data_IF_883684398433
#
_entry.id   IF_883684398433
#
_cell.length_a   1.000
_cell.length_b   1.000
_cell.length_c   1.000
_cell.angle_alpha   90.00
_cell.angle_beta   90.00
_cell.angle_gamma   90.00
#
_symmetry.space_group_name_H-M   'P 1'
#
loop_
_entity.id
_entity.type
_entity.pdbx_description
1 polymer ?
#
# COMPACT_ATOMS: atom_id res chain seq x y z
N UNK A 1 -58.35 90.07 -74.65
CA UNK A 1 -60.07 89.63 -74.68
C UNK A 1 -59.77 88.14 -74.45
N UNK A 2 -60.50 87.35 -73.18
CA UNK A 2 -61.18 86.60 -72.78
C UNK A 2 -60.16 85.06 -72.75
N UNK A 3 -60.32 84.78 -71.22
CA UNK A 3 -59.86 83.28 -70.60
C UNK A 3 -60.16 82.23 -71.08
N UNK A 4 -60.01 81.01 -70.93
CA UNK A 4 -60.27 79.97 -70.21
C UNK A 4 -59.15 78.91 -69.58
N UNK A 5 -59.72 78.39 -68.49
CA UNK A 5 -58.81 77.34 -68.05
C UNK A 5 -58.13 75.82 -68.29
N UNK A 6 -57.53 75.51 -68.55
CA UNK A 6 -56.77 74.08 -67.91
C UNK A 6 -55.73 72.60 -67.59
N UNK A 7 -56.04 72.62 -65.94
CA UNK A 7 -54.99 72.14 -64.99
C UNK A 7 -55.24 70.84 -65.31
N UNK A 8 -54.57 69.83 -65.42
CA UNK A 8 -53.81 68.73 -65.03
C UNK A 8 -52.79 67.98 -64.40
N UNK A 9 -52.52 67.84 -63.92
CA UNK A 9 -50.88 67.23 -63.25
C UNK A 9 -50.98 65.75 -63.10
N UNK A 10 -49.20 65.51 -63.97
CA UNK A 10 -49.47 63.54 -64.18
C UNK A 10 -47.92 63.41 -63.63
N UNK A 11 -47.87 63.23 -62.45
CA UNK A 11 -46.56 62.29 -62.13
C UNK A 11 -45.74 60.97 -62.81
N UNK A 12 -45.39 60.72 -63.01
CA UNK A 12 -44.69 59.50 -62.38
C UNK A 12 -42.90 59.01 -63.02
N UNK A 13 -41.50 59.72 -62.83
CA UNK A 13 -41.04 58.87 -62.68
C UNK A 13 -40.34 58.02 -61.24
N UNK A 14 -40.37 56.55 -61.22
CA UNK A 14 -40.13 55.69 -60.04
C UNK A 14 -39.11 54.97 -60.38
N UNK A 15 -38.14 54.96 -60.09
CA UNK A 15 -36.72 54.19 -59.75
C UNK A 15 -37.25 53.01 -59.36
N UNK A 16 -36.85 52.41 -60.11
CA UNK A 16 -36.38 50.74 -59.49
C UNK A 16 -34.93 50.54 -58.83
N UNK A 17 -35.52 50.76 -57.40
CA UNK A 17 -33.94 50.29 -55.93
C UNK A 17 -34.53 48.77 -55.83
N UNK A 18 -33.93 48.16 -56.16
CA UNK A 18 -33.85 46.54 -55.64
C UNK A 18 -33.69 46.49 -54.12
N UNK A 19 -35.31 46.09 -53.45
CA UNK A 19 -35.49 45.75 -52.07
C UNK A 19 -34.59 45.08 -51.65
N UNK A 20 -33.82 45.42 -50.38
CA UNK A 20 -32.63 44.47 -49.28
C UNK A 20 -33.94 43.81 -48.61
N UNK A 21 -33.66 42.72 -49.00
CA UNK A 21 -34.05 41.16 -48.06
C UNK A 21 -33.81 41.86 -46.54
N UNK A 22 -34.95 42.07 -45.73
CA UNK A 22 -34.60 41.74 -44.54
C UNK A 22 -34.05 40.57 -43.73
N UNK A 23 -33.03 40.33 -44.16
CA UNK A 23 -33.08 38.91 -43.11
C UNK A 23 -33.18 39.13 -41.73
N UNK A 24 -34.53 38.52 -41.80
CA UNK A 24 -34.91 38.17 -40.08
C UNK A 24 -34.22 36.94 -39.55
N UNK A 25 -33.54 37.28 -38.12
CA UNK A 25 -32.66 35.94 -37.72
C UNK A 25 -34.09 34.67 -37.42
N UNK A 26 -33.49 33.42 -37.19
CA UNK A 26 -34.70 32.53 -36.55
C UNK A 26 -34.93 32.53 -35.01
N UNK A 27 -35.49 32.07 -34.81
CA UNK A 27 -35.60 32.04 -32.75
C UNK A 27 -34.52 31.89 -32.60
N UNK A 28 -34.49 30.48 -33.11
CA UNK A 28 -33.03 29.79 -33.32
C UNK A 28 -31.83 30.42 -33.02
N UNK A 29 -31.11 30.93 -34.14
CA UNK A 29 -30.46 32.24 -34.00
C UNK A 29 -30.22 33.05 -33.44
N UNK A 30 -31.70 33.53 -32.67
CA UNK A 30 -31.38 34.78 -31.72
C UNK A 30 -31.19 34.24 -30.36
N UNK A 31 -31.49 33.04 -29.71
CA UNK A 31 -31.27 32.07 -28.99
C UNK A 31 -30.16 32.40 -28.51
N UNK A 32 -29.56 31.67 -29.40
CA UNK A 32 -27.65 31.08 -29.41
C UNK A 32 -26.65 32.64 -29.38
N UNK A 33 -27.47 33.54 -29.75
CA UNK A 33 -26.45 35.06 -30.03
C UNK A 33 -27.20 35.58 -28.70
N UNK A 34 -28.17 35.72 -28.03
CA UNK A 34 -28.34 35.94 -26.50
C UNK A 34 -27.68 35.53 -25.59
N UNK A 35 -27.14 34.07 -25.80
CA UNK A 35 -26.74 33.29 -24.70
C UNK A 35 -25.23 33.73 -25.10
N UNK A 36 -24.99 33.76 -25.85
CA UNK A 36 -23.24 34.87 -26.22
C UNK A 36 -23.41 36.22 -25.56
N UNK A 37 -24.12 37.09 -26.01
CA UNK A 37 -24.04 38.24 -25.34
C UNK A 37 -24.44 38.38 -24.05
N UNK A 38 -24.96 37.60 -23.14
CA UNK A 38 -25.60 37.53 -21.85
C UNK A 38 -24.61 36.74 -21.30
N UNK A 39 -23.60 35.89 -21.83
CA UNK A 39 -22.80 35.11 -20.92
C UNK A 39 -22.13 35.84 -19.90
N UNK A 40 -21.71 35.24 -18.18
CA UNK A 40 -21.64 36.17 -17.13
C UNK A 40 -19.84 37.03 -17.30
N UNK A 41 -18.90 35.89 -17.97
CA UNK A 41 -17.92 36.03 -17.96
C UNK A 41 -17.44 35.96 -19.45
N UNK A 42 -15.99 36.72 -19.70
CA UNK A 42 -15.51 36.98 -20.93
C UNK A 42 -15.17 35.34 -21.48
N UNK A 43 -14.32 34.28 -20.72
CA UNK A 43 -14.39 32.75 -21.37
C UNK A 43 -15.47 32.33 -21.59
N UNK A 44 -16.81 32.62 -20.51
CA UNK A 44 -17.77 31.83 -21.13
C UNK A 44 -18.45 32.58 -22.64
N UNK A 45 -18.19 34.03 -22.34
CA UNK A 45 -18.82 33.89 -23.48
C UNK A 45 -17.86 33.67 -25.59
N UNK A 46 -16.82 33.64 -24.68
CA UNK A 46 -15.87 32.85 -26.15
C UNK A 46 -16.23 31.33 -26.62
N UNK A 47 -16.50 30.72 -25.14
CA UNK A 47 -17.36 29.34 -25.84
C UNK A 47 -18.59 29.09 -26.33
N UNK A 48 -19.26 29.94 -25.76
CA UNK A 48 -21.37 30.71 -26.28
C UNK A 48 -20.91 30.96 -27.84
N UNK A 49 -19.93 32.03 -27.85
CA UNK A 49 -19.74 32.52 -29.21
C UNK A 49 -19.53 31.38 -30.44
N UNK A 50 -17.91 30.21 -29.63
CA UNK A 50 -17.98 29.34 -30.65
C UNK A 50 -19.22 28.55 -30.81
N UNK A 51 -19.88 27.72 -30.00
CA UNK A 51 -20.55 27.32 -30.00
C UNK A 51 -22.20 28.02 -30.45
N UNK A 52 -22.10 29.38 -30.88
CA UNK A 52 -22.97 29.63 -31.86
C UNK A 52 -22.75 29.92 -33.54
N UNK A 53 -21.28 29.88 -33.57
CA UNK A 53 -20.80 29.86 -34.75
C UNK A 53 -21.10 28.22 -35.32
N UNK A 54 -20.83 27.45 -34.82
CA UNK A 54 -20.71 25.95 -35.25
C UNK A 54 -22.29 25.63 -35.50
N UNK A 55 -23.53 26.04 -34.48
CA UNK A 55 -24.41 25.90 -35.15
C UNK A 55 -25.24 26.91 -36.27
N UNK A 56 -24.65 27.79 -36.44
CA UNK A 56 -25.32 28.84 -37.16
C UNK A 56 -23.77 29.64 -38.01
N UNK A 57 -23.17 28.96 -38.57
CA UNK A 57 -22.10 29.71 -39.64
C UNK A 57 -22.44 30.25 -40.45
N UNK A 58 -23.11 30.36 -40.47
CA UNK A 58 -23.96 31.68 -41.92
C UNK A 58 -24.82 32.50 -41.35
N UNK A 59 -25.48 32.40 -39.65
CA UNK A 59 -26.31 33.10 -39.24
C UNK A 59 -26.35 34.95 -39.39
N UNK A 60 -27.36 35.32 -39.01
CA UNK A 60 -27.02 37.08 -39.01
C UNK A 60 -26.11 37.82 -38.00
N UNK A 61 -25.61 37.47 -36.86
CA UNK A 61 -24.80 37.60 -36.13
C UNK A 61 -23.45 36.75 -36.13
N UNK A 62 -23.40 36.08 -37.28
CA UNK A 62 -22.17 35.54 -37.18
C UNK A 62 -20.58 35.99 -37.80
N UNK A 63 -21.16 37.23 -38.25
CA UNK A 63 -20.03 38.41 -38.60
C UNK A 63 -19.40 38.95 -37.55
N UNK A 64 -20.50 39.63 -36.34
CA UNK A 64 -20.08 40.26 -35.45
C UNK A 64 -19.39 38.89 -34.74
N UNK A 65 -19.82 38.16 -34.35
CA UNK A 65 -19.38 37.35 -33.42
C UNK A 65 -17.76 36.82 -33.86
N UNK A 66 -17.66 36.41 -34.95
CA UNK A 66 -16.10 36.16 -35.59
C UNK A 66 -15.47 37.33 -35.25
N UNK A 67 -15.86 38.90 -35.30
CA UNK A 67 -14.97 39.93 -35.57
C UNK A 67 -14.54 39.83 -33.94
N UNK A 68 -16.06 39.75 -32.94
CA UNK A 68 -15.60 39.81 -31.63
C UNK A 68 -14.31 38.75 -30.66
N UNK A 69 -14.79 37.23 -31.29
CA UNK A 69 -13.89 36.29 -30.70
C UNK A 69 -12.20 36.62 -31.32
N UNK A 70 -12.00 36.94 -32.60
CA UNK A 70 -10.81 37.59 -33.34
C UNK A 70 -10.17 38.61 -32.49
N UNK A 71 -10.71 39.53 -31.73
CA UNK A 71 -9.98 40.44 -31.14
C UNK A 71 -9.47 40.04 -29.90
N UNK A 72 -10.25 38.71 -29.33
CA UNK A 72 -10.20 38.53 -27.67
C UNK A 72 -9.14 37.39 -27.41
N UNK A 73 -8.36 37.01 -28.89
CA UNK A 73 -7.82 35.75 -29.26
C UNK A 73 -6.60 35.76 -28.38
N UNK A 74 -5.51 36.52 -28.10
CA UNK A 74 -4.85 36.71 -27.28
C UNK A 74 -4.64 36.53 -26.46
N UNK A 75 -5.94 37.17 -25.31
CA UNK A 75 -5.92 37.12 -23.72
C UNK A 75 -6.51 35.77 -23.86
N UNK A 76 -7.66 35.47 -24.53
CA UNK A 76 -7.83 34.05 -24.30
C UNK A 76 -6.92 32.91 -24.23
N UNK A 77 -5.83 33.04 -25.35
CA UNK A 77 -4.93 32.17 -24.84
C UNK A 77 -4.03 31.98 -23.96
N UNK A 78 -3.43 33.78 -23.71
CA UNK A 78 -2.47 33.56 -22.56
C UNK A 78 -3.24 32.94 -20.98
N UNK A 79 -4.35 33.14 -20.53
CA UNK A 79 -5.36 32.82 -19.35
C UNK A 79 -5.24 31.02 -19.82
N UNK A 80 -4.86 30.57 -20.60
CA UNK A 80 -5.46 28.90 -20.86
C UNK A 80 -4.12 28.23 -21.07
N UNK A 81 -3.31 29.02 -21.80
CA UNK A 81 -1.98 28.27 -22.12
C UNK A 81 -1.46 26.91 -21.23
N UNK A 82 -1.46 26.97 -19.77
CA UNK A 82 -1.07 26.68 -19.02
C UNK A 82 -1.42 25.59 -18.34
N UNK A 83 -2.55 24.85 -18.67
CA UNK A 83 -3.31 23.74 -18.84
C UNK A 83 -4.01 22.76 -19.89
N UNK A 84 -4.05 21.48 -19.71
CA UNK A 84 -4.80 21.08 -21.24
C UNK A 84 -5.77 21.13 -21.09
N UNK A 85 -7.01 21.47 -20.08
CA UNK A 85 -8.41 21.86 -20.49
C UNK A 85 -8.36 23.33 -20.74
N UNK A 86 -7.57 23.82 -20.58
CA UNK A 86 -7.36 25.42 -20.82
C UNK A 86 -6.74 25.15 -22.78
N UNK A 87 -5.84 24.42 -23.11
CA UNK A 87 -5.47 24.33 -24.48
C UNK A 87 -6.30 23.54 -25.02
N UNK A 88 -7.55 22.46 -24.58
CA UNK A 88 -8.89 22.23 -25.35
C UNK A 88 -9.58 23.46 -24.99
N UNK A 89 -9.86 23.71 -24.44
CA UNK A 89 -10.78 25.15 -24.34
C UNK A 89 -10.58 26.01 -25.49
N UNK A 90 -9.58 26.52 -25.78
CA UNK A 90 -8.71 27.41 -26.69
C UNK A 90 -9.30 26.57 -28.28
N UNK A 91 -8.73 25.36 -28.60
CA UNK A 91 -8.87 24.85 -29.82
C UNK A 91 -10.09 24.57 -29.92
N UNK A 92 -11.04 24.78 -29.22
CA UNK A 92 -12.51 24.49 -29.82
C UNK A 92 -12.80 26.12 -29.60
N UNK A 93 -12.37 26.99 -29.01
CA UNK A 93 -13.11 28.06 -30.05
C UNK A 93 -12.38 28.86 -30.71
N UNK A 94 -10.83 28.62 -31.36
CA UNK A 94 -10.10 28.84 -32.03
C UNK A 94 -9.48 27.54 -32.69
N UNK A 95 -9.93 26.96 -33.42
CA UNK A 95 -9.50 25.83 -34.50
C UNK A 95 -8.82 26.06 -35.47
N UNK A 96 -8.25 27.12 -35.94
CA UNK A 96 -7.82 27.71 -36.49
C UNK A 96 -7.19 28.74 -36.51
N UNK A 97 -6.81 28.95 -35.06
CA UNK A 97 -6.55 30.29 -34.45
C UNK A 97 -4.65 30.43 -34.38
N UNK A 98 -4.28 31.76 -34.54
CA UNK A 98 -2.92 32.44 -34.66
C UNK A 98 -1.97 31.27 -33.40
N UNK A 99 -2.09 30.68 -32.38
CA UNK A 99 -1.62 29.93 -31.51
C UNK A 99 -2.43 28.44 -31.60
N UNK A 100 -3.30 28.21 -32.61
CA UNK A 100 -3.76 26.44 -32.50
C UNK A 100 -2.53 25.38 -32.71
N UNK A 101 -1.58 26.00 -33.96
CA UNK A 101 -0.48 24.60 -33.74
C UNK A 101 0.23 24.79 -32.42
N UNK A 102 0.87 25.57 -31.56
CA UNK A 102 1.29 25.73 -29.98
C UNK A 102 0.45 25.29 -29.40
N UNK A 103 -0.93 25.05 -29.56
CA UNK A 103 -1.58 25.04 -28.19
C UNK A 103 -2.14 23.36 -28.35
N UNK A 104 -1.88 22.83 -30.07
CA UNK A 104 -1.83 21.42 -30.10
C UNK A 104 -0.28 20.51 -29.25
N UNK A 105 0.65 21.76 -29.96
CA UNK A 105 2.09 21.00 -29.76
C UNK A 105 1.87 20.76 -27.97
N UNK A 106 1.81 21.99 -27.19
CA UNK A 106 1.40 21.82 -25.74
C UNK A 106 0.68 20.55 -24.88
N UNK A 107 -0.19 20.49 -25.98
CA UNK A 107 -1.31 19.71 -25.51
C UNK A 107 -1.02 18.38 -25.55
N UNK A 108 0.02 17.80 -26.80
CA UNK A 108 0.67 17.02 -26.64
C UNK A 108 1.79 16.52 -25.51
N UNK A 109 2.38 17.54 -25.18
CA UNK A 109 3.55 17.58 -24.57
C UNK A 109 3.04 17.25 -23.22
N UNK A 110 1.96 17.79 -22.63
CA UNK A 110 1.46 17.53 -21.91
C UNK A 110 1.19 16.22 -21.18
N UNK A 111 -0.11 15.67 -22.49
CA UNK A 111 0.07 13.82 -22.55
C UNK A 111 1.20 13.11 -22.37
N UNK A 112 1.79 13.80 -23.09
CA UNK A 112 3.00 12.46 -22.79
C UNK A 112 3.72 12.65 -21.47
N UNK A 113 4.25 14.01 -20.93
CA UNK A 113 4.53 13.79 -19.21
C UNK A 113 3.36 13.28 -18.47
N UNK A 114 2.52 13.69 -18.14
CA UNK A 114 1.44 12.51 -17.80
C UNK A 114 1.27 11.08 -17.95
N UNK A 115 1.57 10.36 -18.93
CA UNK A 115 2.03 9.04 -19.62
C UNK A 115 3.06 8.31 -19.28
N UNK A 116 4.14 9.15 -18.93
CA UNK A 116 5.10 9.01 -18.47
C UNK A 116 5.27 8.90 -16.75
N UNK A 117 4.30 10.11 -16.08
CA UNK A 117 3.99 9.80 -14.62
C UNK A 117 3.49 8.52 -14.35
N UNK A 118 2.52 8.57 -14.52
CA UNK A 118 1.82 7.10 -14.77
C UNK A 118 1.66 5.95 -14.67
N UNK A 119 3.23 6.04 -16.04
CA UNK A 119 4.57 4.74 -16.23
C UNK A 119 5.64 4.69 -15.08
N UNK A 120 5.96 6.12 -14.41
CA UNK A 120 6.99 6.00 -13.78
C UNK A 120 6.34 5.43 -12.25
N UNK A 121 5.19 5.53 -11.93
CA UNK A 121 4.44 5.45 -11.12
C UNK A 121 4.58 3.89 -10.77
N UNK A 122 3.60 2.97 -11.84
CA UNK A 122 3.71 1.73 -12.00
C UNK A 122 4.61 0.89 -12.35
N UNK A 123 6.06 1.39 -12.37
CA UNK A 123 7.19 0.44 -12.39
C UNK A 123 8.10 0.85 -11.01
N UNK A 124 7.55 2.05 -10.40
CA UNK A 124 8.23 2.35 -8.85
C UNK A 124 7.43 0.87 -8.02
N UNK A 125 6.22 1.07 -8.29
CA UNK A 125 5.38 0.13 -7.54
C UNK A 125 5.65 -1.82 -7.81
N UNK A 126 5.67 -1.64 -9.17
CA UNK A 126 6.55 -3.36 -9.71
C UNK A 126 7.76 -3.69 -9.09
N UNK A 127 8.86 -2.69 -8.80
CA UNK A 127 10.10 -2.45 -8.65
C UNK A 127 9.47 -3.17 -6.99
N UNK A 128 9.16 -2.22 -6.07
CA UNK A 128 8.81 -2.17 -4.83
C UNK A 128 8.31 -4.04 -4.22
N UNK A 129 7.34 -4.33 -5.60
CA UNK A 129 6.80 -5.74 -5.03
C UNK A 129 7.74 -6.89 -5.41
N UNK A 130 8.55 -6.23 -6.21
CA UNK A 130 9.69 -7.59 -6.55
C UNK A 130 10.99 -7.26 -5.51
N UNK A 131 11.22 -6.03 -4.93
CA UNK A 131 12.20 -6.00 -3.76
C UNK A 131 11.28 -6.75 -2.68
N UNK A 132 10.36 -6.17 -2.33
CA UNK A 132 10.02 -7.37 -1.19
C UNK A 132 9.70 -8.79 -1.67
N UNK A 133 9.29 -9.10 -2.54
CA UNK A 133 9.57 -10.67 -2.98
C UNK A 133 11.15 -11.22 -2.59
N UNK A 134 11.82 -10.43 -3.36
CA UNK A 134 13.05 -10.66 -3.42
C UNK A 134 13.69 -10.92 -1.88
N UNK A 135 13.21 -9.48 -0.82
CA UNK A 135 14.04 -9.42 0.86
C UNK A 135 12.99 -10.88 1.41
N UNK A 136 12.02 -10.89 1.32
CA UNK A 136 11.17 -12.36 1.57
C UNK A 136 11.69 -13.45 1.04
N UNK A 137 12.63 -13.69 0.28
CA UNK A 137 13.02 -15.05 -0.26
C UNK A 137 14.18 -15.20 0.33
N UNK A 138 14.87 -13.78 1.03
CA UNK A 138 15.96 -14.33 1.23
C UNK A 138 16.08 -14.34 3.13
N UNK A 139 15.37 -13.93 3.38
CA UNK A 139 14.94 -14.29 4.84
C UNK A 139 13.67 -15.34 5.00
N UNK A 140 14.04 -16.61 4.27
CA UNK A 140 13.12 -17.91 4.19
C UNK A 140 13.91 -18.97 4.59
N UNK A 141 13.17 -19.47 5.56
CA UNK A 141 14.23 -20.40 6.41
C UNK A 141 14.62 -19.40 8.18
N UNK A 142 14.60 -18.10 8.21
CA UNK A 142 15.22 -17.88 9.57
C UNK A 142 14.59 -18.30 10.67
N UNK A 143 13.29 -18.21 10.68
CA UNK A 143 12.99 -18.92 12.21
C UNK A 143 13.01 -19.84 12.70
N UNK A 144 12.71 -20.91 11.40
CA UNK A 144 12.84 -22.59 11.45
C UNK A 144 14.64 -23.12 11.53
N UNK A 145 15.59 -22.17 11.06
CA UNK A 145 16.81 -22.55 11.31
C UNK A 145 17.17 -21.75 12.43
N UNK A 146 16.81 -20.74 13.05
CA UNK A 146 16.52 -20.64 14.33
C UNK A 146 15.95 -21.06 15.69
N UNK A 147 15.12 -21.82 15.42
CA UNK A 147 14.57 -23.10 16.09
C UNK A 147 15.32 -24.07 16.17
N UNK A 148 15.48 -24.79 14.99
CA UNK A 148 16.66 -26.05 14.90
C UNK A 148 18.10 -25.17 16.10
N UNK A 149 18.56 -24.33 15.71
CA UNK A 149 19.55 -24.47 16.42
C UNK A 149 19.61 -24.24 17.93
N UNK A 150 18.82 -23.43 18.68
CA UNK A 150 18.08 -23.08 19.76
C UNK A 150 17.87 -24.14 20.53
N UNK A 151 16.60 -24.61 20.10
CA UNK A 151 15.82 -26.03 20.49
C UNK A 151 16.66 -27.67 20.51
N UNK A 152 18.06 -27.26 19.48
CA UNK A 152 18.75 -28.59 19.27
C UNK A 152 19.78 -28.22 20.53
N UNK A 153 20.39 -27.21 20.62
CA UNK A 153 21.14 -26.92 21.51
C UNK A 153 20.78 -26.89 23.12
N UNK A 154 19.41 -26.70 23.60
CA UNK A 154 18.97 -26.36 25.25
C UNK A 154 18.46 -28.29 25.17
N UNK A 155 18.26 -28.74 24.48
CA UNK A 155 16.92 -30.18 24.36
C UNK A 155 18.16 -30.95 25.06
N UNK A 156 19.69 -30.62 24.56
CA UNK A 156 20.82 -31.68 24.85
C UNK A 156 21.37 -31.47 25.97
N UNK A 157 21.57 -29.88 26.82
CA UNK A 157 21.78 -29.80 28.06
C UNK A 157 21.45 -30.85 28.95
N UNK A 158 22.50 -31.06 29.86
CA UNK A 158 21.96 -32.73 30.92
C UNK A 158 22.99 -32.24 32.06
N UNK A 159 23.65 -30.74 32.38
CA UNK A 159 23.95 -30.11 33.21
C UNK A 159 23.22 -29.37 33.58
N UNK A 160 21.98 -29.43 33.94
CA UNK A 160 20.95 -28.79 34.56
C UNK A 160 21.10 -28.40 36.12
N UNK A 161 21.31 -26.86 36.51
CA UNK A 161 21.69 -26.82 37.76
C UNK A 161 22.83 -26.19 38.26
N UNK A 162 23.93 -26.83 37.28
CA UNK A 162 25.48 -26.48 37.38
C UNK A 162 25.86 -24.71 36.88
N UNK A 163 26.64 -24.24 37.58
CA UNK A 163 27.45 -22.95 36.73
C UNK A 163 27.66 -23.18 35.48
N UNK A 164 27.40 -21.75 35.07
CA UNK A 164 27.49 -21.32 33.67
C UNK A 164 28.64 -22.08 32.95
N UNK A 165 29.89 -21.77 34.13
CA UNK A 165 31.10 -22.34 33.11
C UNK A 165 31.31 -23.78 32.74
N UNK A 166 30.57 -24.48 33.58
CA UNK A 166 30.61 -25.56 33.45
C UNK A 166 29.95 -26.62 32.46
N UNK A 167 28.83 -25.79 32.21
CA UNK A 167 27.88 -25.80 31.37
C UNK A 167 28.16 -25.52 30.16
N UNK A 168 28.83 -24.59 29.94
CA UNK A 168 29.55 -24.29 28.77
C UNK A 168 30.77 -24.92 27.80
N UNK A 169 31.53 -25.74 29.31
CA UNK A 169 32.34 -26.62 28.92
C UNK A 169 31.83 -27.88 28.77
N UNK A 170 30.95 -28.43 29.05
CA UNK A 170 30.25 -28.90 28.73
C UNK A 170 29.53 -29.29 27.43
N UNK A 171 28.92 -27.95 27.15
CA UNK A 171 28.02 -28.01 25.72
C UNK A 171 28.61 -26.93 24.79
N UNK A 172 29.40 -27.01 24.53
CA UNK A 172 30.22 -25.57 23.39
C UNK A 172 29.51 -25.16 22.37
N UNK A 173 28.36 -26.21 22.17
CA UNK A 173 27.52 -26.06 21.16
C UNK A 173 27.02 -24.49 21.10
N UNK A 174 26.07 -24.46 23.01
CA UNK A 174 25.91 -23.63 23.45
C UNK A 174 26.30 -22.26 23.66
N UNK A 175 27.76 -22.26 23.98
CA UNK A 175 28.88 -21.23 24.32
C UNK A 175 28.75 -20.53 22.77
N UNK A 176 28.78 -21.01 21.55
CA UNK A 176 29.32 -20.46 20.13
C UNK A 176 27.61 -19.91 19.49
N UNK A 177 26.30 -20.59 19.85
CA UNK A 177 25.36 -20.21 19.88
C UNK A 177 24.69 -18.87 20.40
N UNK A 178 24.86 -18.25 21.56
CA UNK A 178 25.03 -17.48 22.24
C UNK A 178 26.27 -16.57 22.21
N UNK A 179 27.28 -16.70 21.84
CA UNK A 179 28.38 -16.23 21.51
C UNK A 179 28.84 -15.17 20.21
N UNK A 180 27.46 -15.75 18.98
CA UNK A 180 27.52 -15.65 17.38
C UNK A 180 26.61 -14.26 17.99
N UNK A 181 27.14 -13.21 16.81
CA UNK A 181 26.03 -11.93 17.34
C UNK A 181 24.38 -12.35 16.15
N UNK A 182 23.43 -11.75 17.00
CA UNK A 182 23.62 -10.44 18.50
C UNK A 182 24.55 -10.72 19.54
N UNK A 183 25.22 -10.48 20.21
CA UNK A 183 25.40 -11.20 21.10
C UNK A 183 23.94 -11.13 22.21
N UNK A 184 24.22 -11.92 23.91
CA UNK A 184 23.25 -11.80 24.60
C UNK A 184 23.27 -10.72 25.57
N UNK A 185 21.98 -10.13 25.98
CA UNK A 185 22.41 -9.41 26.93
C UNK A 185 22.05 -9.84 28.52
N UNK A 186 22.85 -9.84 29.22
CA UNK A 186 23.41 -10.54 30.47
C UNK A 186 22.51 -9.71 31.91
N UNK A 187 22.25 -10.31 33.06
CA UNK A 187 22.14 -9.44 34.48
C UNK A 187 22.56 -10.65 35.32
N UNK A 188 21.75 -10.52 36.89
CA UNK A 188 22.62 -11.37 37.68
C UNK A 188 21.44 -12.72 37.69
N UNK A 189 20.08 -12.83 36.90
CA UNK A 189 19.06 -13.90 36.89
C UNK A 189 18.85 -14.06 35.46
N UNK A 190 19.28 -13.36 34.22
CA UNK A 190 19.06 -13.88 33.52
C UNK A 190 19.85 -13.66 32.22
N UNK A 191 19.97 -14.30 30.70
CA UNK A 191 20.84 -14.08 29.83
C UNK A 191 19.77 -14.17 28.65
N UNK A 192 19.59 -12.99 28.01
CA UNK A 192 18.58 -12.96 26.79
C UNK A 192 19.26 -12.43 25.56
N UNK A 193 19.05 -13.43 24.48
CA UNK A 193 19.37 -13.13 23.01
C UNK A 193 17.80 -12.48 22.44
N UNK A 194 18.38 -11.68 21.43
CA UNK A 194 16.86 -11.56 20.86
C UNK A 194 17.53 -11.27 19.06
N UNK A 195 16.79 -12.02 18.42
CA UNK A 195 17.06 -12.26 16.85
C UNK A 195 15.76 -11.85 16.31
N UNK A 196 16.11 -11.30 15.28
CA UNK A 196 14.90 -10.73 14.66
C UNK A 196 15.19 -10.24 13.20
N UNK A 197 13.93 -10.28 12.47
CA UNK A 197 14.26 -10.27 10.70
C UNK A 197 13.04 -9.81 10.73
N UNK A 198 13.08 -8.02 9.17
CA UNK A 198 12.42 -7.85 8.74
C UNK A 198 11.62 -7.75 7.50
N UNK A 199 10.52 -8.49 6.98
CA UNK A 199 10.23 -9.00 5.83
C UNK A 199 8.73 -8.20 5.59
N UNK A 200 8.58 -8.29 4.26
CA UNK A 200 7.39 -7.58 3.66
C UNK A 200 7.03 -8.16 2.71
N UNK A 201 4.97 -8.56 3.39
CA UNK A 201 4.25 -9.11 2.14
C UNK A 201 3.54 -8.31 1.22
N UNK A 202 3.67 -8.81 -0.02
CA UNK A 202 2.41 -8.10 -0.86
C UNK A 202 0.62 -8.58 -0.28
N UNK A 203 0.32 -6.89 -0.45
CA UNK A 203 -1.21 -7.36 -0.70
C UNK A 203 -2.22 -7.70 -1.44
N UNK A 204 -3.12 -7.69 -1.64
CA UNK A 204 -4.22 -7.75 -2.73
C UNK A 204 -4.46 -6.30 -3.04
N UNK A 205 -4.73 -5.65 -2.75
CA UNK A 205 -4.46 -4.25 -3.02
C UNK A 205 -3.79 -3.59 -3.60
N UNK A 206 -2.90 -4.11 -3.77
CA UNK A 206 -1.34 -3.94 -4.73
C UNK A 206 -0.40 -2.78 -3.48
N UNK A 207 0.11 -3.37 -2.98
CA UNK A 207 1.16 -2.86 -2.27
C UNK A 207 2.09 -3.67 -1.11
N UNK A 208 2.85 -3.52 -0.16
CA UNK A 208 3.49 -4.03 0.80
C UNK A 208 3.15 -3.78 1.86
N UNK A 209 3.12 -5.28 3.24
CA UNK A 209 2.86 -4.35 4.58
C UNK A 209 4.21 -5.29 5.60
N UNK A 210 5.26 -4.82 6.08
CA UNK A 210 6.29 -4.56 6.69
C UNK A 210 5.57 -6.16 8.01
N UNK A 211 6.50 -6.75 8.04
CA UNK A 211 6.37 -7.37 9.24
C UNK A 211 7.51 -7.74 10.02
N UNK A 212 7.50 -7.86 11.10
CA UNK A 212 9.08 -8.30 11.73
C UNK A 212 8.55 -9.97 12.48
N UNK A 213 9.77 -11.20 12.26
CA UNK A 213 9.50 -11.79 12.92
C UNK A 213 11.01 -12.28 13.78
N UNK A 214 10.78 -12.84 15.11
CA UNK A 214 11.30 -12.13 16.29
C UNK A 214 11.38 -13.78 17.08
N UNK A 215 13.08 -14.34 16.89
CA UNK A 215 13.07 -15.20 18.25
C UNK A 215 13.68 -14.66 19.52
N UNK A 216 13.52 -15.00 20.64
CA UNK A 216 13.86 -14.72 21.27
C UNK A 216 14.44 -15.72 22.80
N UNK A 217 15.49 -15.88 23.16
CA UNK A 217 16.48 -16.80 23.66
C UNK A 217 16.41 -16.59 25.30
N UNK A 218 15.83 -16.97 25.88
CA UNK A 218 16.31 -16.74 27.44
C UNK A 218 16.70 -17.47 28.40
N UNK A 219 17.93 -17.39 28.82
CA UNK A 219 18.59 -18.61 29.96
C UNK A 219 17.91 -17.79 31.39
N UNK A 220 17.96 -18.83 32.12
CA UNK A 220 16.99 -18.27 33.69
C UNK A 220 18.19 -18.59 34.20
N UNK A 221 18.32 -18.27 35.47
CA UNK A 221 20.05 -18.36 36.00
C UNK A 221 19.30 -17.81 37.63
N UNK A 222 20.25 -18.88 38.76
CA UNK A 222 20.49 -18.48 40.04
C UNK A 222 21.76 -18.84 40.52
N UNK A 223 22.27 -17.35 41.26
CA UNK A 223 23.71 -17.61 41.60
C UNK A 223 24.83 -18.34 40.82
N UNK A 224 24.69 -17.73 39.41
CA UNK A 224 25.45 -17.91 37.77
C UNK A 224 24.72 -19.82 37.58
N UNK A 225 23.75 -20.34 38.33
CA UNK A 225 23.44 -21.51 37.75
C UNK A 225 22.15 -21.53 36.71
N UNK A 226 22.55 -22.56 35.86
CA UNK A 226 21.87 -22.56 34.74
C UNK A 226 19.85 -23.48 35.15
N UNK A 227 19.21 -22.75 35.22
CA UNK A 227 18.05 -23.43 35.99
C UNK A 227 16.89 -23.92 34.81
N UNK A 228 16.68 -22.93 33.94
CA UNK A 228 15.71 -23.21 32.66
C UNK A 228 16.22 -22.39 31.26
N UNK A 229 15.39 -22.80 30.39
CA UNK A 229 15.66 -22.08 29.36
C UNK A 229 14.34 -21.31 28.31
N UNK A 230 14.14 -20.58 27.77
CA UNK A 230 13.00 -19.87 27.11
C UNK A 230 12.97 -19.67 26.01
N UNK A 231 12.34 -20.25 24.65
CA UNK A 231 12.33 -19.33 23.60
C UNK A 231 11.39 -19.03 23.29
N UNK A 232 10.89 -17.85 22.82
CA UNK A 232 10.10 -16.94 22.56
C UNK A 232 9.65 -16.43 21.23
N UNK A 233 8.66 -16.44 20.83
CA UNK A 233 8.47 -15.69 19.20
C UNK A 233 6.81 -15.05 19.41
N UNK A 234 7.82 -13.36 19.89
CA UNK A 234 6.46 -12.08 20.25
C UNK A 234 5.91 -12.12 19.08
N UNK A 235 4.33 -11.28 19.49
CA UNK A 235 3.41 -11.08 18.14
C UNK A 235 3.10 -11.98 17.34
N UNK A 236 2.42 -13.11 18.41
CA UNK A 236 2.05 -13.97 17.30
C UNK A 236 3.09 -14.96 16.44
N UNK A 237 3.89 -15.11 17.04
CA UNK A 237 5.10 -15.64 16.30
C UNK A 237 5.40 -16.93 15.31
N UNK A 238 3.93 -17.32 15.47
CA UNK A 238 3.91 -18.48 14.94
C UNK A 238 3.25 -18.12 13.63
N UNK A 239 2.26 -17.30 13.75
CA UNK A 239 1.34 -16.35 12.57
C UNK A 239 2.78 -15.71 11.75
N UNK A 240 3.33 -15.53 12.39
CA UNK A 240 5.14 -14.30 11.78
C UNK A 240 5.95 -15.48 10.70
N UNK A 241 5.55 -16.86 11.28
CA UNK A 241 6.65 -17.72 10.77
C UNK A 241 5.60 -18.21 9.53
N UNK A 242 4.91 -18.53 9.97
CA UNK A 242 4.18 -19.26 8.48
C UNK A 242 3.94 -17.94 7.48
N UNK A 243 3.48 -16.47 7.94
CA UNK A 243 3.96 -15.88 7.07
C UNK A 243 5.28 -15.74 6.03
N UNK A 244 6.04 -15.91 6.78
CA UNK A 244 7.72 -15.61 6.08
C UNK A 244 7.60 -16.68 4.97
N UNK A 245 7.21 -18.27 5.62
CA UNK A 245 7.08 -19.28 4.54
C UNK A 245 6.16 -19.28 3.93
N UNK A 246 5.25 -19.20 4.26
CA UNK A 246 3.90 -19.80 2.82
C UNK A 246 3.65 -18.25 2.02
N UNK A 247 4.07 -16.96 2.77
CA UNK A 247 4.13 -15.53 1.52
C UNK A 247 2.35 -15.18 1.98
N UNK A 248 1.57 -15.83 3.26
CA UNK A 248 0.30 -15.84 3.15
C UNK A 248 0.44 -15.05 4.36
N UNK A 249 -0.46 -13.89 4.34
CA UNK A 249 -0.93 -12.58 5.84
C UNK A 249 -1.31 -13.17 6.74
N UNK A 250 -1.28 -13.30 7.51
CA UNK A 250 -2.54 -13.74 8.81
C UNK A 250 -3.20 -12.69 9.33
N UNK A 251 -4.41 -12.58 9.57
CA UNK A 251 -5.45 -11.72 10.76
C UNK A 251 -5.29 -12.22 11.93
N UNK A 252 -4.28 -11.90 13.00
CA UNK A 252 -4.20 -12.72 14.11
C UNK A 252 -5.50 -12.34 14.83
N UNK A 253 -6.46 -11.64 14.43
CA UNK A 253 -7.73 -11.48 14.83
C UNK A 253 -8.80 -12.54 14.53
N UNK A 254 -8.48 -12.77 13.08
CA UNK A 254 -9.21 -13.91 12.73
C UNK A 254 -9.35 -15.12 13.45
N UNK A 255 -9.50 -15.77 14.31
CA UNK A 255 -9.40 -17.30 15.21
C UNK A 255 -8.98 -18.15 14.45
N UNK A 256 -9.54 -18.46 12.98
CA UNK A 256 -9.61 -19.45 12.13
C UNK A 256 -8.52 -19.67 11.33
N UNK A 257 -7.58 -18.34 11.17
CA UNK A 257 -6.52 -17.90 10.19
C UNK A 257 -5.71 -18.34 11.26
N UNK A 258 -5.70 -17.73 12.27
CA UNK A 258 -4.42 -17.92 13.74
C UNK A 258 -4.26 -19.01 14.07
N UNK A 259 -5.64 -20.01 13.98
CA UNK A 259 -5.28 -21.53 14.40
C UNK A 259 -4.75 -22.73 13.04
N UNK A 260 -5.06 -21.79 11.96
CA UNK A 260 -4.29 -22.85 10.78
C UNK A 260 -3.09 -22.63 10.83
N UNK A 261 -2.65 -21.32 11.03
CA UNK A 261 -1.29 -21.25 11.25
C UNK A 261 -0.21 -21.83 12.36
N UNK A 262 -1.18 -21.49 13.85
CA UNK A 262 -0.34 -21.87 15.01
C UNK A 262 -0.71 -23.94 14.59
N UNK A 263 -1.44 -24.38 13.69
CA UNK A 263 -1.19 -25.84 13.44
C UNK A 263 0.22 -26.42 12.63
N UNK A 264 0.38 -25.15 11.40
CA UNK A 264 0.72 -25.86 10.50
C UNK A 264 2.61 -25.24 11.64
N UNK A 265 2.65 -24.54 12.30
CA UNK A 265 3.88 -24.14 13.03
C UNK A 265 4.48 -25.51 13.82
N UNK A 266 3.17 -25.99 14.65
CA UNK A 266 3.56 -27.06 15.51
C UNK A 266 3.81 -28.37 14.46
N UNK A 267 3.20 -28.71 13.33
CA UNK A 267 3.61 -29.20 12.44
C UNK A 267 5.16 -29.42 12.22
N UNK A 268 5.23 -28.08 11.98
CA UNK A 268 6.86 -28.18 11.62
C UNK A 268 7.90 -28.13 12.89
N UNK A 269 7.59 -27.85 13.95
CA UNK A 269 8.20 -28.12 15.47
C UNK A 269 8.50 -29.18 15.95
N UNK A 270 7.45 -30.56 15.71
CA UNK A 270 7.10 -31.65 16.22
C UNK A 270 8.55 -32.49 15.88
N UNK A 271 8.62 -32.60 14.59
CA UNK A 271 9.67 -33.31 13.65
C UNK A 271 11.37 -32.86 14.70
N UNK A 272 11.72 -31.41 15.38
CA UNK A 272 12.70 -30.92 15.85
C UNK A 272 12.24 -31.46 17.06
N UNK A 273 11.18 -31.45 17.99
CA UNK A 273 11.63 -32.05 19.30
C UNK A 273 11.80 -33.45 19.07
N UNK A 274 10.86 -34.24 18.01
CA UNK A 274 11.20 -35.85 17.77
C UNK A 274 12.67 -35.69 17.64
N UNK A 275 13.37 -35.09 16.83
CA UNK A 275 15.17 -35.06 16.81
C UNK A 275 15.78 -34.87 18.06
N UNK A 276 15.57 -34.51 18.84
CA UNK A 276 16.41 -33.52 20.19
C UNK A 276 15.88 -34.67 21.02
N UNK A 277 14.71 -35.20 21.38
CA UNK A 277 14.04 -35.68 22.52
C UNK A 277 14.20 -37.49 21.94
N UNK A 278 14.37 -38.19 21.21
CA UNK A 278 13.93 -39.10 20.43
C UNK A 278 12.72 -39.81 20.46
N UNK A 279 12.44 -41.28 20.36
CA UNK A 279 10.93 -41.92 20.01
C UNK A 279 10.28 -41.48 21.69
N UNK A 280 10.86 -41.28 22.99
CA UNK A 280 10.08 -41.60 23.86
C UNK A 280 9.97 -40.26 24.45
N UNK A 281 8.43 -38.78 24.26
CA UNK A 281 8.16 -38.74 24.94
C UNK A 281 6.97 -38.80 25.29
N UNK A 282 6.24 -38.48 26.80
CA UNK A 282 4.86 -38.81 26.84
C UNK A 282 4.39 -36.72 27.31
N UNK A 283 3.16 -37.15 26.87
CA UNK A 283 2.44 -36.22 27.56
C UNK A 283 2.47 -36.34 29.20
N UNK A 284 3.31 -34.78 29.65
CA UNK A 284 2.75 -34.82 31.00
C UNK A 284 1.86 -34.31 31.33
N UNK A 285 1.44 -34.96 32.55
CA UNK A 285 -0.01 -34.45 33.71
C UNK A 285 0.85 -33.19 34.82
N UNK A 286 2.11 -32.54 34.46
CA UNK A 286 2.33 -31.69 35.90
C UNK A 286 2.33 -29.84 35.71
N UNK A 287 2.57 -29.72 36.90
CA UNK A 287 2.71 -28.00 36.74
C UNK A 287 3.68 -27.65 35.07
N UNK A 288 2.96 -26.25 34.98
CA UNK A 288 3.86 -25.67 34.24
C UNK A 288 5.13 -25.06 34.65
N UNK A 289 6.21 -25.40 34.37
CA UNK A 289 7.38 -24.97 34.20
C UNK A 289 7.67 -23.22 34.53
N UNK A 290 8.27 -22.50 35.82
CA UNK A 290 8.47 -21.52 36.38
C UNK A 290 9.07 -20.80 35.11
N UNK A 291 8.41 -19.70 34.62
CA UNK A 291 8.78 -19.21 33.58
C UNK A 291 8.66 -17.45 34.01
N UNK A 292 9.87 -16.96 32.92
CA UNK A 292 9.68 -15.28 32.79
C UNK A 292 8.22 -14.85 32.35
N UNK A 293 7.88 -15.44 32.01
CA UNK A 293 6.35 -15.23 31.42
C UNK A 293 5.02 -15.69 32.09
N UNK A 294 3.78 -14.93 32.27
CA UNK A 294 3.09 -15.63 32.93
C UNK A 294 2.23 -16.40 31.67
N UNK A 295 2.02 -17.69 31.49
CA UNK A 295 1.72 -18.76 30.33
C UNK A 295 0.96 -19.62 30.86
N UNK A 296 0.23 -20.08 30.07
CA UNK A 296 -0.40 -21.51 29.85
C UNK A 296 0.10 -22.57 28.86
N UNK A 297 0.43 -24.08 29.23
CA UNK A 297 0.82 -24.53 27.88
C UNK A 297 -0.05 -24.81 27.23
N UNK A 298 -0.22 -24.82 26.48
CA UNK A 298 -1.02 -25.77 25.15
C UNK A 298 -0.49 -27.20 25.19
N UNK A 299 0.66 -27.77 24.99
CA UNK A 299 1.14 -29.13 25.31
C UNK A 299 2.33 -29.08 26.23
N UNK A 300 2.04 -30.02 27.32
CA UNK A 300 3.91 -30.53 28.45
C UNK A 300 3.67 -31.42 27.81
N UNK A 301 5.41 -31.83 27.94
CA UNK A 301 6.13 -33.14 27.29
C UNK A 301 7.42 -33.36 28.08
N UNK A 302 7.00 -34.24 28.57
CA UNK A 302 8.71 -34.91 29.46
C UNK A 302 9.34 -35.65 28.79
N UNK A 303 10.32 -36.03 28.82
CA UNK A 303 11.47 -36.94 28.10
C UNK A 303 12.94 -36.93 29.08
N UNK A 304 12.97 -38.59 29.74
CA UNK A 304 14.00 -38.47 30.60
C UNK A 304 13.76 -37.56 31.56
N UNK A 305 14.99 -36.77 31.98
CA UNK A 305 15.15 -36.04 32.75
C UNK A 305 14.90 -34.30 33.06
N UNK A 306 14.24 -34.29 30.97
CA UNK A 306 13.74 -33.18 30.90
C UNK A 306 12.83 -32.60 30.70
N UNK A 307 11.90 -31.68 30.90
CA UNK A 307 10.51 -31.26 30.45
C UNK A 307 10.79 -30.09 29.44
N UNK A 308 9.44 -29.82 28.70
CA UNK A 308 9.22 -28.77 27.39
C UNK A 308 7.27 -28.73 27.58
N UNK A 309 7.25 -27.32 27.41
CA UNK A 309 5.76 -26.72 27.75
C UNK A 309 5.79 -25.81 26.56
N UNK A 310 5.03 -26.41 25.41
CA UNK A 310 4.92 -25.70 24.19
C UNK A 310 3.56 -24.56 24.82
N UNK A 311 3.74 -23.35 24.48
CA UNK A 311 3.13 -22.11 24.95
C UNK A 311 2.70 -21.70 23.11
N UNK A 312 1.68 -21.55 23.74
CA UNK A 312 0.74 -20.49 22.14
C UNK A 312 -0.18 -19.32 22.64
N UNK A 313 -0.11 -18.32 22.70
CA UNK A 313 -0.84 -17.11 22.50
C UNK A 313 -2.27 -17.79 22.50
N UNK A 314 -2.75 -17.24 23.85
CA UNK A 314 -4.74 -17.37 23.98
C UNK A 314 -5.03 -16.01 22.43
N UNK A 315 -6.38 -16.66 22.77
CA UNK A 315 -7.12 -15.36 21.54
C UNK A 315 -7.81 -14.48 21.85
N UNK A 316 -7.71 -13.38 21.04
CA UNK A 316 -7.33 -12.15 21.10
C UNK A 316 -6.37 -11.64 22.68
N UNK A 317 -5.17 -12.05 22.76
CA UNK A 317 -4.55 -11.50 23.50
C UNK A 317 -3.59 -10.58 23.12
N UNK A 318 -4.21 -9.55 23.36
CA UNK A 318 -3.14 -8.08 22.87
C UNK A 318 -1.49 -8.42 22.72
N UNK A 319 -0.78 -8.47 22.01
CA UNK A 319 0.73 -8.63 21.81
C UNK A 319 0.84 -10.08 21.92
N UNK A 320 0.20 -11.06 21.25
CA UNK A 320 0.49 -12.83 21.73
C UNK A 320 1.64 -13.38 21.42
N UNK A 321 1.96 -13.89 22.25
CA UNK A 321 3.65 -14.83 22.83
C UNK A 321 3.42 -16.51 22.45
N UNK A 322 4.06 -16.69 21.28
CA UNK A 322 4.07 -17.93 20.93
C UNK A 322 5.73 -18.87 21.58
N UNK A 323 5.33 -19.40 21.91
CA UNK A 323 7.20 -20.66 22.14
C UNK A 323 7.10 -21.77 23.20
N UNK A 324 8.46 -21.87 23.99
CA UNK A 324 8.68 -22.82 24.28
C UNK A 324 9.14 -22.63 26.13
N UNK A 325 8.93 -23.36 26.68
CA UNK A 325 9.46 -23.17 28.62
C UNK A 325 10.27 -24.52 28.35
N UNK A 326 11.78 -24.52 28.37
CA UNK A 326 12.66 -25.67 28.80
C UNK A 326 12.95 -26.26 30.00
N UNK A 327 13.04 -27.01 31.08
CA UNK A 327 13.68 -26.93 32.24
C UNK A 327 14.27 -28.59 32.29
N UNK A 328 14.78 -28.76 33.68
CA UNK A 328 14.76 -29.89 34.54
C UNK A 328 13.45 -30.60 34.41
N UNK A 329 13.10 -31.94 34.56
CA UNK A 329 11.85 -32.42 35.01
C UNK A 329 12.04 -32.31 36.56
N UNK A 330 10.72 -31.73 36.88
CA UNK A 330 10.44 -31.50 38.03
C UNK A 330 10.57 -32.14 38.87
N UNK A 331 11.79 -32.52 39.98
CA UNK A 331 11.48 -34.00 40.65
C UNK A 331 9.84 -33.73 41.50
N UNK A 332 9.16 -34.97 41.04
CA UNK A 332 7.86 -35.17 41.91
C UNK A 332 8.29 -35.49 43.31
N UNK A 333 7.31 -34.37 43.92
CA UNK A 333 7.27 -34.19 45.11
C UNK A 333 7.32 -34.97 45.76
#
# INVERSE_FOLDING_TARGET
MAALAGVVFGLALLASAPLGCSLRATHGDYDAYRSYRLADDQSARALAGATYLERYPEGVYAEEVRAALGAEEERFYAVRASSAAGLRDYLRVYPTGRHAAAAHAELQALSRRDAEDAAAVTRAREASEAAAAAALRAHRGFTRERLDLFLGVLLRVDTWGQPMEQVVQAHPELDRAFAADPRPVCDATRCTKTLRVSFALPTDEGGVVERVSQVVVVLTLDDERLLGAEVWLPGFGFSRWYELETRTAVDDEDPEARRAATSWALAEIAPMLQAALGESFTAGARPPLTSTRSHVPLLVLDAGGLSVDVVVAADGAAGGVDGFVIGPRASAP
#
